data_IF_484961845754
#
_entry.id   IF_484961845754
#
_cell.length_a   1.000
_cell.length_b   1.000
_cell.length_c   1.000
_cell.angle_alpha   90.00
_cell.angle_beta   90.00
_cell.angle_gamma   90.00
#
_symmetry.space_group_name_H-M   'P 1'
#
loop_
_entity.id
_entity.type
_entity.pdbx_description
1 polymer ?
#
# COMPACT_ATOMS: atom_id res chain seq x y z
N UNK A 1 -34.27 -1.93 -45.46
CA UNK A 1 -35.64 -2.34 -45.17
C UNK A 1 -35.51 -2.65 -43.78
N UNK A 2 -36.56 -1.91 -43.00
CA UNK A 2 -38.04 -2.09 -42.62
C UNK A 2 -37.80 -3.15 -41.54
N UNK A 3 -38.05 -2.91 -39.96
CA UNK A 3 -39.41 -1.61 -39.64
C UNK A 3 -39.71 -2.45 -38.44
N UNK A 4 -40.95 -1.63 -38.26
CA UNK A 4 -42.18 -2.04 -37.12
C UNK A 4 -41.69 -2.03 -35.68
N UNK A 5 -42.07 -0.36 -34.79
CA UNK A 5 -43.56 -0.21 -34.95
C UNK A 5 -44.22 -1.06 -33.31
N UNK A 6 -44.08 -0.35 -32.58
CA UNK A 6 -45.12 0.28 -31.79
C UNK A 6 -46.00 -0.43 -31.08
N UNK A 7 -46.99 -0.23 -30.35
CA UNK A 7 -46.95 0.73 -28.89
C UNK A 7 -47.97 0.65 -28.21
N UNK A 8 -48.31 1.44 -26.94
CA UNK A 8 -49.37 0.90 -26.20
C UNK A 8 -49.11 0.34 -25.23
N UNK A 9 -49.59 0.32 -23.54
CA UNK A 9 -50.74 1.33 -23.80
C UNK A 9 -50.49 1.98 -21.81
N UNK A 10 -51.16 2.26 -21.15
CA UNK A 10 -52.10 3.15 -20.44
C UNK A 10 -52.12 2.47 -18.77
N UNK A 11 -51.80 3.04 -17.84
CA UNK A 11 -52.82 2.82 -16.74
C UNK A 11 -51.51 3.05 -15.09
N UNK A 12 -51.85 4.28 -14.47
CA UNK A 12 -52.82 4.61 -13.66
C UNK A 12 -52.87 5.81 -13.09
N UNK A 13 -53.52 6.42 -13.06
CA UNK A 13 -54.33 7.62 -11.94
C UNK A 13 -53.59 7.83 -10.75
N UNK A 14 -53.40 8.57 -9.87
CA UNK A 14 -54.22 10.44 -9.91
C UNK A 14 -53.28 11.11 -8.65
N UNK A 15 -53.39 12.15 -8.12
CA UNK A 15 -52.60 13.04 -7.50
C UNK A 15 -53.64 13.09 -5.83
N UNK A 16 -52.86 13.12 -4.89
CA UNK A 16 -53.42 13.84 -3.67
C UNK A 16 -52.76 14.52 -2.81
N UNK A 17 -53.32 15.89 -2.51
CA UNK A 17 -52.55 16.52 -1.45
C UNK A 17 -52.64 16.91 -0.07
N UNK A 18 -51.65 17.15 0.52
CA UNK A 18 -51.96 17.57 1.63
C UNK A 18 -51.89 16.74 3.28
N UNK A 19 -51.04 17.51 4.27
CA UNK A 19 -51.45 17.16 5.45
C UNK A 19 -50.04 16.84 6.38
N UNK A 20 -49.66 18.21 6.86
CA UNK A 20 -48.81 18.08 8.85
C UNK A 20 -48.25 18.10 8.73
N UNK A 21 -46.95 18.58 9.32
CA UNK A 21 -46.52 19.09 10.32
C UNK A 21 -46.13 17.96 11.16
N UNK A 22 -44.94 17.74 11.76
CA UNK A 22 -44.84 17.15 13.11
C UNK A 22 -43.25 17.15 13.26
N UNK A 23 -42.70 17.92 13.83
CA UNK A 23 -41.15 18.31 14.67
C UNK A 23 -41.25 16.89 16.17
N UNK A 24 -40.69 16.39 15.77
CA UNK A 24 -39.55 15.93 17.24
C UNK A 24 -38.59 15.12 16.92
N UNK A 25 -37.58 15.61 16.78
CA UNK A 25 -36.21 15.16 17.76
C UNK A 25 -35.89 13.70 17.19
N UNK A 26 -35.17 13.60 16.90
CA UNK A 26 -33.76 12.37 16.93
C UNK A 26 -32.61 12.58 16.24
N UNK A 27 -31.58 12.48 17.28
CA UNK A 27 -30.59 12.75 17.48
C UNK A 27 -30.13 10.98 16.65
N UNK A 28 -29.84 11.51 15.27
CA UNK A 28 -29.27 10.20 14.20
C UNK A 28 -28.06 11.12 13.14
N UNK A 29 -26.99 10.08 13.69
CA UNK A 29 -26.19 10.48 12.99
C UNK A 29 -25.63 11.31 12.07
N UNK A 30 -24.19 12.25 11.65
CA UNK A 30 -23.99 12.43 10.66
C UNK A 30 -23.95 11.56 9.66
N UNK A 31 -24.74 10.68 8.71
CA UNK A 31 -24.34 10.62 7.79
C UNK A 31 -24.27 11.11 6.40
N UNK A 32 -22.80 11.11 6.28
CA UNK A 32 -21.98 11.69 5.42
C UNK A 32 -22.84 11.45 4.04
N UNK A 33 -24.06 12.89 3.18
CA UNK A 33 -24.46 12.75 2.23
C UNK A 33 -24.06 12.02 0.92
N UNK A 34 -24.43 11.62 0.88
CA UNK A 34 -24.00 10.30 -0.27
C UNK A 34 -24.62 10.85 -1.67
N UNK A 35 -24.25 11.41 -2.79
CA UNK A 35 -24.90 12.03 -3.69
C UNK A 35 -24.85 10.39 -4.24
N UNK A 36 -26.36 9.90 -4.93
CA UNK A 36 -26.32 8.59 -5.10
C UNK A 36 -25.64 8.75 -7.29
N UNK A 37 -24.35 7.95 -7.45
CA UNK A 37 -24.31 7.98 -8.72
C UNK A 37 -22.72 7.90 -8.93
N UNK A 38 -21.94 8.78 -7.99
CA UNK A 38 -20.46 9.07 -8.15
C UNK A 38 -19.63 7.73 -8.00
N UNK A 39 -19.16 6.80 -9.21
CA UNK A 39 -18.24 5.64 -8.62
C UNK A 39 -17.00 6.48 -7.63
N UNK A 40 -16.72 4.98 -7.37
CA UNK A 40 -15.80 5.29 -6.45
C UNK A 40 -14.28 5.74 -6.96
N UNK A 41 -14.05 6.57 -6.74
CA UNK A 41 -12.50 7.19 -7.23
C UNK A 41 -11.69 6.44 -7.50
N UNK A 42 -10.92 6.36 -8.21
CA UNK A 42 -9.52 4.94 -8.66
C UNK A 42 -8.36 6.10 -8.30
N UNK A 43 -7.51 5.95 -7.31
CA UNK A 43 -6.55 6.53 -7.41
C UNK A 43 -5.00 5.51 -7.35
N UNK A 44 -3.82 5.94 -8.04
CA UNK A 44 -2.95 5.27 -8.30
C UNK A 44 -1.84 5.41 -8.16
N UNK A 45 -0.95 5.03 -7.36
CA UNK A 45 0.06 4.93 -6.62
C UNK A 45 1.01 4.12 -6.53
N UNK A 46 2.28 4.55 -7.35
CA UNK A 46 3.79 3.69 -7.61
C UNK A 46 4.14 3.61 -6.19
N UNK A 47 4.52 2.52 -5.81
CA UNK A 47 5.19 1.75 -4.69
C UNK A 47 6.11 0.91 -5.21
N UNK A 48 7.23 1.70 -4.54
CA UNK A 48 8.67 0.77 -4.54
C UNK A 48 9.38 -0.06 -3.62
N UNK A 49 9.84 -1.24 -3.71
CA UNK A 49 10.39 -2.18 -2.82
C UNK A 49 11.98 -1.85 -2.81
N UNK A 50 12.65 -1.45 -1.85
CA UNK A 50 14.34 -1.37 -2.07
C UNK A 50 15.12 -1.98 -0.47
N UNK A 51 16.05 -2.51 -1.13
CA UNK A 51 17.19 -3.30 0.40
C UNK A 51 17.63 -4.39 -0.50
N UNK A 52 18.39 -4.92 0.66
CA UNK A 52 19.59 -6.24 0.15
C UNK A 52 18.37 -7.49 -0.70
N UNK A 53 19.80 -8.35 -0.74
CA UNK A 53 19.57 -9.95 -1.15
C UNK A 53 18.44 -10.46 0.12
N UNK A 54 17.61 -11.48 0.06
CA UNK A 54 17.44 -12.28 1.14
C UNK A 54 16.91 -11.33 2.36
N UNK A 55 16.00 -9.95 2.02
CA UNK A 55 15.73 -9.57 3.28
C UNK A 55 14.07 -9.53 3.23
N UNK A 56 13.66 -10.41 2.27
CA UNK A 56 12.08 -10.55 2.15
C UNK A 56 11.29 -9.54 1.83
N UNK A 57 11.63 -8.38 0.62
CA UNK A 57 11.02 -7.67 -0.21
C UNK A 57 9.88 -8.69 -0.92
N UNK A 58 10.10 -9.64 -1.12
CA UNK A 58 8.77 -10.42 -2.24
C UNK A 58 8.41 -10.85 -1.57
N UNK A 59 8.24 -11.54 -0.34
CA UNK A 59 7.63 -12.02 0.59
C UNK A 59 6.64 -10.95 0.97
N UNK A 60 7.53 -10.12 1.73
CA UNK A 60 5.95 -8.75 1.82
C UNK A 60 5.29 -8.33 0.87
N UNK A 61 5.56 -8.38 -0.32
CA UNK A 61 5.08 -7.98 -1.19
C UNK A 61 3.95 -8.93 -1.40
N UNK A 62 4.23 -10.55 -2.23
CA UNK A 62 3.49 -11.68 -1.86
C UNK A 62 2.10 -11.92 -0.19
N UNK A 63 2.63 -11.27 0.63
CA UNK A 63 2.00 -11.76 2.02
C UNK A 63 0.88 -10.11 1.73
N UNK A 64 1.32 -9.39 1.46
CA UNK A 64 0.38 -7.78 1.40
C UNK A 64 -0.23 -8.06 -0.04
N UNK A 65 -0.41 -8.74 -1.25
CA UNK A 65 -1.49 -9.05 -2.22
C UNK A 65 -2.16 -10.27 -1.90
N UNK A 66 -1.63 -11.30 -1.77
CA UNK A 66 -2.19 -12.61 -1.49
C UNK A 66 -2.79 -13.48 -0.43
N UNK A 67 -2.33 -12.90 1.00
CA UNK A 67 -2.37 -12.95 2.10
C UNK A 67 -1.35 -14.79 2.06
N UNK A 68 -0.55 -14.72 1.37
CA UNK A 68 0.68 -15.98 1.34
C UNK A 68 1.49 -15.38 1.87
N UNK A 69 2.59 -17.06 2.21
CA UNK A 69 3.52 -16.83 2.08
C UNK A 69 4.40 -18.29 1.51
N UNK A 70 5.35 -17.61 1.07
CA UNK A 70 6.76 -19.27 0.30
C UNK A 70 7.78 -19.11 1.19
N UNK A 71 7.99 -20.07 1.91
CA UNK A 71 8.98 -20.48 2.43
C UNK A 71 10.59 -20.44 1.42
N UNK A 72 10.35 -21.03 0.03
CA UNK A 72 10.92 -21.05 -0.82
C UNK A 72 10.83 -19.80 -2.08
N UNK A 73 11.27 -18.48 -2.03
CA UNK A 73 11.19 -17.79 -3.25
C UNK A 73 12.11 -17.63 -3.77
N UNK A 74 12.33 -17.63 -5.20
CA UNK A 74 13.55 -17.56 -6.38
C UNK A 74 13.77 -16.16 -6.27
N UNK A 75 15.04 -15.90 -6.90
CA UNK A 75 15.21 -14.48 -6.31
C UNK A 75 14.81 -13.92 -7.50
N UNK A 76 14.41 -12.49 -6.80
CA UNK A 76 13.98 -11.40 -8.08
C UNK A 76 15.25 -11.21 -9.07
N UNK A 77 14.81 -11.18 -10.26
CA UNK A 77 16.09 -11.15 -11.41
C UNK A 77 15.21 -9.40 -11.57
N UNK A 78 16.07 -8.42 -11.67
CA UNK A 78 15.89 -7.06 -12.07
C UNK A 78 14.70 -6.62 -11.25
N UNK A 79 13.37 -6.26 -11.50
CA UNK A 79 12.52 -6.06 -10.66
C UNK A 79 10.88 -6.66 -10.92
N UNK A 80 10.13 -6.98 -10.28
CA UNK A 80 9.01 -7.80 -10.59
C UNK A 80 7.55 -6.65 -10.37
N UNK A 81 6.50 -6.57 -10.77
CA UNK A 81 5.49 -5.64 -10.73
C UNK A 81 4.78 -5.92 -10.35
N UNK A 82 3.61 -6.09 -9.77
CA UNK A 82 2.65 -5.86 -9.17
C UNK A 82 1.67 -5.40 -9.31
N UNK A 83 0.17 -5.25 -8.95
CA UNK A 83 -0.52 -4.33 -8.55
C UNK A 83 -2.01 -4.98 -7.30
N UNK A 84 -1.67 -4.29 -6.63
CA UNK A 84 -2.95 -4.65 -5.11
C UNK A 84 -4.17 -3.24 -5.07
N UNK A 85 -4.81 -3.48 -4.76
CA UNK A 85 -6.35 -2.68 -4.42
C UNK A 85 -6.74 -2.64 -3.34
N UNK A 86 -6.98 -1.75 -2.69
CA UNK A 86 -7.67 -1.50 -1.64
C UNK A 86 -8.82 -0.38 -1.30
N UNK A 87 -9.59 -1.29 -1.50
CA UNK A 87 -11.02 -0.20 -0.99
C UNK A 87 -11.04 0.76 0.30
N UNK A 88 -11.36 1.53 0.31
CA UNK A 88 -11.01 2.66 1.66
C UNK A 88 -12.38 3.14 1.35
N UNK A 89 -13.74 2.71 0.72
CA UNK A 89 -15.06 3.13 1.14
C UNK A 89 -15.36 4.61 0.18
N UNK A 90 -14.22 5.37 0.52
CA UNK A 90 -14.88 6.25 -0.50
C UNK A 90 -14.12 6.43 -1.47
N UNK A 91 -12.99 5.66 -1.84
CA UNK A 91 -12.25 5.63 -2.91
C UNK A 91 -11.67 3.95 -2.68
N UNK A 92 -11.36 3.68 -4.31
CA UNK A 92 -10.76 3.04 -4.44
C UNK A 92 -8.95 3.01 -4.94
N UNK A 93 -7.78 2.90 -3.99
CA UNK A 93 -6.39 2.80 -3.92
C UNK A 93 -5.67 1.64 -4.66
N UNK A 94 -4.99 1.97 -5.78
CA UNK A 94 -4.46 0.81 -6.70
C UNK A 94 -2.81 0.97 -6.46
N UNK A 95 -2.11 0.26 -6.10
CA UNK A 95 -0.79 0.12 -5.71
C UNK A 95 -0.41 -0.28 -6.72
N UNK A 96 0.50 0.53 -7.81
CA UNK A 96 1.78 -0.37 -8.49
C UNK A 96 3.14 -0.72 -7.81
N UNK A 97 3.02 -1.75 -7.56
CA UNK A 97 4.64 -2.28 -6.62
C UNK A 97 5.48 -2.81 -7.42
N UNK A 98 6.39 -1.97 -7.40
CA UNK A 98 7.78 -2.44 -7.96
C UNK A 98 8.58 -3.25 -7.16
N UNK A 99 8.77 -4.77 -6.98
CA UNK A 99 9.61 -5.58 -5.93
C UNK A 99 10.69 -5.63 -6.88
N UNK A 100 12.22 -4.74 -6.42
CA UNK A 100 13.39 -4.74 -7.06
C UNK A 100 13.95 -6.24 -6.32
N UNK A 101 15.16 -6.28 -7.47
CA UNK A 101 16.40 -7.59 -7.14
C UNK A 101 17.18 -6.56 -6.04
N UNK A 102 17.28 -7.13 -4.91
CA UNK A 102 17.99 -6.83 -3.86
C UNK A 102 19.93 -7.40 -4.44
N UNK A 103 20.32 -7.66 -5.17
CA UNK A 103 21.58 -8.51 -5.68
C UNK A 103 22.27 -7.19 -6.49
N UNK A 104 23.53 -6.75 -6.01
CA UNK A 104 24.37 -5.71 -6.46
C UNK A 104 24.44 -5.43 -7.81
N UNK A 105 24.28 -6.55 -8.66
CA UNK A 105 24.52 -6.49 -10.02
C UNK A 105 23.25 -5.72 -10.54
N UNK A 106 22.35 -5.60 -9.99
CA UNK A 106 20.75 -5.05 -9.88
C UNK A 106 20.58 -3.36 -9.76
N UNK A 107 21.90 -3.15 -9.05
CA UNK A 107 21.91 -1.94 -8.01
C UNK A 107 21.74 -0.55 -9.22
N UNK A 108 22.64 -0.30 -9.98
CA UNK A 108 22.45 0.26 -10.96
C UNK A 108 21.14 0.75 -11.78
N UNK A 109 20.12 -0.23 -11.66
CA UNK A 109 19.01 -0.30 -12.26
C UNK A 109 17.53 0.28 -11.14
N UNK A 110 18.44 0.61 -10.13
CA UNK A 110 17.30 1.32 -8.83
C UNK A 110 16.49 2.28 -9.06
N UNK A 111 17.57 3.37 -9.92
CA UNK A 111 17.10 4.74 -10.12
C UNK A 111 15.88 4.66 -11.39
N UNK A 112 15.92 3.59 -12.31
CA UNK A 112 14.51 3.67 -13.02
C UNK A 112 13.51 2.89 -12.46
N UNK A 113 13.43 1.98 -11.57
CA UNK A 113 12.46 1.90 -10.88
C UNK A 113 11.69 3.12 -9.33
N UNK A 114 12.78 3.70 -8.60
CA UNK A 114 12.09 4.49 -7.80
C UNK A 114 11.53 6.02 -8.82
N UNK A 115 12.23 6.00 -9.54
CA UNK A 115 11.34 7.44 -10.43
C UNK A 115 10.25 7.30 -10.54
N UNK A 116 9.62 8.37 -10.30
CA UNK A 116 8.24 8.83 -9.92
C UNK A 116 7.49 7.79 -9.05
N UNK A 117 7.86 7.26 -8.00
CA UNK A 117 7.32 6.43 -7.04
C UNK A 117 6.36 7.62 -6.16
N UNK A 118 5.52 7.68 -6.22
CA UNK A 118 4.56 8.24 -4.46
C UNK A 118 5.18 7.49 -3.22
N UNK A 119 5.63 6.59 -3.17
CA UNK A 119 6.26 5.53 -1.68
C UNK A 119 6.99 4.91 -2.08
N UNK A 120 8.53 5.02 -1.45
CA UNK A 120 9.29 3.25 -1.32
C UNK A 120 9.49 3.00 0.50
N UNK A 121 9.48 1.30 0.43
CA UNK A 121 9.18 0.82 1.49
C UNK A 121 11.02 0.30 0.98
N UNK A 122 11.92 0.66 1.96
CA UNK A 122 13.10 0.30 2.22
C UNK A 122 13.42 -0.78 3.37
N UNK A 123 13.72 -1.75 3.25
CA UNK A 123 13.15 -3.47 3.78
C UNK A 123 14.98 -3.78 4.31
N UNK A 124 14.85 -4.07 5.63
CA UNK A 124 16.26 -4.83 6.14
C UNK A 124 15.80 -5.93 7.27
N UNK A 125 16.57 -6.92 7.23
CA UNK A 125 16.33 -8.11 8.38
C UNK A 125 16.88 -7.65 9.20
N UNK A 126 16.25 -7.77 10.28
CA UNK A 126 16.23 -7.74 11.96
C UNK A 126 17.58 -8.57 12.45
N UNK A 127 18.05 -9.86 11.94
CA UNK A 127 18.70 -10.27 12.40
C UNK A 127 20.09 -10.27 11.72
N UNK A 128 20.19 -9.60 11.18
CA UNK A 128 21.27 -8.97 10.08
C UNK A 128 21.48 -7.55 10.08
N UNK A 129 22.22 -7.22 10.72
CA UNK A 129 23.21 -5.87 10.80
C UNK A 129 23.53 -4.99 9.69
N UNK A 130 24.10 -5.98 8.55
CA UNK A 130 24.73 -5.39 7.10
C UNK A 130 23.86 -5.01 6.30
N UNK A 131 22.50 -5.82 6.55
CA UNK A 131 21.39 -5.35 5.26
C UNK A 131 20.38 -3.85 5.95
N UNK A 132 20.80 -3.70 7.68
CA UNK A 132 20.70 -2.52 7.98
C UNK A 132 21.33 -1.18 7.70
N UNK A 133 22.31 -1.34 7.15
CA UNK A 133 23.90 -0.50 6.57
C UNK A 133 23.27 -0.07 5.35
N UNK A 134 22.91 -1.18 4.59
CA UNK A 134 22.41 -1.25 3.39
C UNK A 134 21.45 -0.22 3.01
N UNK A 135 20.60 -0.70 3.78
CA UNK A 135 18.92 -0.21 3.84
C UNK A 135 19.03 1.75 4.23
N UNK A 136 20.08 1.93 5.33
CA UNK A 136 20.58 3.22 5.40
C UNK A 136 21.13 3.91 4.31
N UNK A 137 21.96 2.93 3.64
CA UNK A 137 22.42 3.93 2.02
C UNK A 137 21.48 4.37 1.31
N UNK A 138 20.53 3.08 1.03
CA UNK A 138 18.93 3.11 0.20
C UNK A 138 18.42 4.57 0.63
N UNK A 139 18.04 4.74 1.95
CA UNK A 139 17.33 5.99 2.29
C UNK A 139 18.43 7.28 2.13
N UNK A 140 19.35 6.98 2.03
CA UNK A 140 19.94 8.55 1.96
C UNK A 140 19.82 8.70 0.43
N UNK A 141 20.37 7.99 -0.02
CA UNK A 141 20.16 7.64 -2.07
C UNK A 141 18.55 8.12 -2.48
N UNK A 142 17.38 7.42 -1.93
CA UNK A 142 16.21 8.18 -2.02
C UNK A 142 16.11 9.97 -1.19
N UNK A 143 16.66 10.28 -0.55
CA UNK A 143 17.04 11.18 -0.13
C UNK A 143 17.48 12.43 -0.62
N UNK A 144 18.50 11.48 -1.14
CA UNK A 144 19.44 12.98 -2.33
C UNK A 144 18.44 13.15 -3.54
N UNK A 145 17.86 12.43 -4.16
CA UNK A 145 16.70 12.53 -5.13
C UNK A 145 15.75 13.23 -4.90
N UNK A 146 14.71 12.75 -3.64
CA UNK A 146 13.30 13.49 -3.08
C UNK A 146 13.58 15.32 -2.92
N UNK A 147 14.89 15.79 -3.05
CA UNK A 147 14.82 17.70 -3.43
C UNK A 147 14.07 17.70 -4.11
N UNK A 148 13.56 16.60 -4.94
CA UNK A 148 12.86 16.91 -6.60
C UNK A 148 11.48 16.24 -5.94
N UNK A 149 10.82 15.14 -5.20
CA UNK A 149 10.31 14.62 -4.96
C UNK A 149 9.34 14.13 -3.73
N UNK A 150 8.14 14.66 -3.59
CA UNK A 150 7.97 14.64 -2.39
C UNK A 150 7.32 13.16 -1.85
N UNK A 151 8.06 12.01 -1.85
CA UNK A 151 8.15 10.86 -2.06
C UNK A 151 8.21 10.04 -0.11
N UNK A 152 7.40 9.80 0.19
CA UNK A 152 7.52 8.80 1.25
C UNK A 152 8.07 7.72 1.38
N UNK A 153 8.98 7.71 2.32
CA UNK A 153 9.65 6.78 2.65
C UNK A 153 9.57 6.38 4.13
N UNK A 154 9.01 4.79 4.22
CA UNK A 154 8.87 3.58 5.36
C UNK A 154 10.78 3.17 5.30
N UNK A 155 10.95 2.79 6.35
CA UNK A 155 11.91 1.93 6.51
C UNK A 155 11.10 0.38 7.40
N UNK A 156 11.49 -0.35 6.73
CA UNK A 156 11.09 -1.60 7.44
C UNK A 156 12.04 -2.59 7.95
N UNK A 157 11.72 -3.35 9.35
CA UNK A 157 12.91 -4.42 10.11
C UNK A 157 11.87 -5.41 9.13
N UNK A 158 12.51 -6.46 8.99
CA UNK A 158 11.58 -7.77 8.64
C UNK A 158 11.86 -8.71 9.15
N UNK A 159 11.46 -9.78 9.33
CA UNK A 159 12.07 -11.25 10.03
C UNK A 159 11.66 -10.77 11.41
N UNK A 160 10.27 -10.04 12.23
CA UNK A 160 10.52 -10.37 13.50
C UNK A 160 10.24 -11.19 14.25
N UNK A 161 9.75 -12.51 13.45
CA UNK A 161 10.15 -13.88 14.09
C UNK A 161 11.36 -14.51 14.51
N UNK A 162 12.71 -13.47 13.95
CA UNK A 162 13.66 -14.02 14.33
C UNK A 162 14.10 -13.12 15.91
N UNK A 163 13.21 -12.36 16.42
CA UNK A 163 13.41 -11.24 17.42
C UNK A 163 14.56 -11.66 18.28
N UNK A 164 14.59 -13.01 18.51
CA UNK A 164 15.71 -13.75 19.54
C UNK A 164 16.78 -13.80 18.81
N UNK A 165 17.32 -13.28 17.77
CA UNK A 165 18.75 -13.00 17.07
C UNK A 165 19.07 -12.02 16.44
N UNK A 166 17.97 -10.98 17.28
CA UNK A 166 18.08 -9.78 16.52
C UNK A 166 19.20 -9.04 16.58
N UNK A 167 19.85 -8.60 15.76
CA UNK A 167 21.43 -8.03 15.56
C UNK A 167 21.08 -5.95 15.43
N UNK A 168 20.18 -5.61 15.17
CA UNK A 168 18.90 -4.22 15.21
C UNK A 168 18.59 -3.95 15.82
N UNK A 169 19.09 -3.06 16.90
CA UNK A 169 18.34 -2.49 17.77
C UNK A 169 16.70 -2.00 17.52
N UNK A 170 15.70 -2.21 18.38
CA UNK A 170 14.50 -1.60 18.14
C UNK A 170 14.86 -0.03 18.40
N UNK A 171 14.84 1.05 17.18
CA UNK A 171 15.06 1.99 17.21
C UNK A 171 14.04 2.65 17.99
N UNK A 172 13.60 3.05 19.09
CA UNK A 172 12.66 3.36 20.00
C UNK A 172 12.70 5.05 19.55
N UNK A 173 11.72 5.32 18.36
CA UNK A 173 11.38 6.70 18.08
C UNK A 173 11.25 7.65 19.23
N UNK A 174 12.29 7.93 20.00
CA UNK A 174 11.90 8.92 20.63
C UNK A 174 12.23 10.70 20.52
N UNK A 175 11.98 10.80 19.59
CA UNK A 175 12.09 12.20 18.81
C UNK A 175 11.22 12.68 17.88
N UNK A 176 10.19 13.55 17.89
CA UNK A 176 9.57 13.77 16.50
C UNK A 176 10.07 14.33 15.62
N UNK A 177 11.02 13.38 15.03
CA UNK A 177 11.97 14.06 14.04
C UNK A 177 11.01 14.81 12.94
N UNK A 178 11.48 16.11 12.88
CA UNK A 178 10.76 17.11 12.41
C UNK A 178 10.24 17.03 10.59
N UNK A 179 10.91 15.64 10.08
CA UNK A 179 10.67 15.33 8.57
C UNK A 179 9.56 14.88 8.47
N UNK A 180 8.82 15.60 8.06
CA UNK A 180 6.85 15.37 7.88
C UNK A 180 7.49 13.77 6.88
N UNK A 181 8.30 13.22 6.81
CA UNK A 181 7.78 12.48 5.13
C UNK A 181 8.61 11.00 5.90
N UNK A 182 8.71 10.61 7.25
CA UNK A 182 10.00 9.38 7.34
C UNK A 182 8.77 8.53 8.18
N UNK A 183 8.44 7.68 7.71
CA UNK A 183 7.49 6.54 8.62
C UNK A 183 8.44 5.07 9.22
N UNK A 184 8.54 4.83 10.28
CA UNK A 184 9.40 3.38 10.34
C UNK A 184 7.98 2.55 10.98
N UNK A 185 8.31 1.30 10.38
CA UNK A 185 7.12 0.67 10.64
C UNK A 185 8.16 -0.81 10.24
N UNK A 186 7.62 -1.52 11.52
CA UNK A 186 8.69 -2.98 11.53
C UNK A 186 7.59 -3.99 11.62
N UNK A 187 7.48 -5.38 10.20
CA UNK A 187 6.79 -6.10 9.42
C UNK A 187 7.51 -7.16 10.22
N UNK A 188 6.44 -8.06 9.90
CA UNK A 188 6.49 -9.39 10.58
C UNK A 188 6.10 -10.24 9.15
N UNK A 189 7.25 -11.29 8.37
CA UNK A 189 7.04 -11.61 7.50
C UNK A 189 7.08 -13.33 7.81
N UNK A 190 6.44 -13.91 8.55
CA UNK A 190 6.92 -15.14 9.27
C UNK A 190 6.93 -16.50 8.51
N UNK A 191 8.03 -17.07 8.81
CA UNK A 191 7.77 -18.82 8.23
C UNK A 191 7.00 -19.73 9.52
N UNK A 192 6.56 -20.49 8.72
CA UNK A 192 5.30 -21.50 9.20
C UNK A 192 5.96 -22.24 10.62
N UNK A 193 5.54 -21.43 11.91
CA UNK A 193 5.13 -22.66 13.41
C UNK A 193 4.99 -21.44 14.25
N UNK A 194 4.28 -21.22 14.99
CA UNK A 194 3.68 -22.27 15.88
C UNK A 194 1.65 -22.29 15.71
N UNK A 195 1.41 -22.93 15.76
CA UNK A 195 0.07 -22.85 16.38
C UNK A 195 0.23 -23.51 17.53
N UNK A 196 0.35 -23.05 18.70
CA UNK A 196 -0.11 -23.18 20.20
C UNK A 196 -1.43 -22.91 20.16
#
# INVERSE_FOLDING_TARGET
MRGFESAEDRAYSRPGQSGASGNASDLDSRAVDRTPGELPKTLHFKLVLLGDTSVGKSCLVVRFAKDEFYEYQESTIGAAFMTQSVNLGSCIVKFEIWDTAGQERYRSLAPMYYRGAAAAVVVYDISNRDSFQGAKSWVQELQSVNDRSNVVIALAGNKEDLAAERQVPKQVSSSPQKNKNKHFFVSKCTSLKTQI
#
